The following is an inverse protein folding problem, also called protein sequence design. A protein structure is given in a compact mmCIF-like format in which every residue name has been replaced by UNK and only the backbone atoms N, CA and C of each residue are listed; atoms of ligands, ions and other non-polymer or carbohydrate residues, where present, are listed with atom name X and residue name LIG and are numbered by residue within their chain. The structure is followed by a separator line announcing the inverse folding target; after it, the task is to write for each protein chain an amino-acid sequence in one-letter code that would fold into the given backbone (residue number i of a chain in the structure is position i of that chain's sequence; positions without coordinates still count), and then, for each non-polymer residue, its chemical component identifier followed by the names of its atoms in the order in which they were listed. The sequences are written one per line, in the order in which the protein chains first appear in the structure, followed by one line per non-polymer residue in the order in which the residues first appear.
data_IF_071506971717
#
_entry.id   IF_071506971717
#
_cell.length_a   1.000
_cell.length_b   1.000
_cell.length_c   1.000
_cell.angle_alpha   90.00
_cell.angle_beta   90.00
_cell.angle_gamma   90.00
#
_symmetry.space_group_name_H-M   'P 1'
#
loop_
_entity.id
_entity.type
_entity.pdbx_description
1 polymer ?
#
# COMPACT_ATOMS: atom_id res chain seq x y z
N UNK A 1 -27.65 -22.03 7.89
CA UNK A 1 -27.18 -22.18 9.24
C UNK A 1 -25.98 -21.67 8.70
N UNK A 2 -25.89 -20.25 10.16
CA UNK A 2 -24.83 -19.44 10.14
C UNK A 2 -23.46 -18.96 8.74
N UNK A 3 -23.87 -18.07 8.42
CA UNK A 3 -22.54 -17.23 7.80
C UNK A 3 -22.74 -16.23 8.77
N UNK A 4 -21.16 -16.55 9.61
CA UNK A 4 -20.98 -15.55 11.13
C UNK A 4 -19.52 -16.07 11.15
N UNK A 5 -18.27 -15.72 10.17
CA UNK A 5 -17.33 -15.02 10.01
C UNK A 5 -16.47 -14.52 9.31
N UNK A 6 -16.38 -13.42 9.77
CA UNK A 6 -16.36 -12.30 9.11
C UNK A 6 -16.45 -10.72 8.93
N UNK A 7 -16.65 -10.41 9.97
CA UNK A 7 -16.86 -8.49 10.74
C UNK A 7 -15.95 -8.49 11.64
N UNK A 8 -14.46 -8.33 11.84
CA UNK A 8 -13.88 -7.70 12.22
C UNK A 8 -13.78 -6.73 12.48
N UNK A 9 -14.32 -6.00 13.50
CA UNK A 9 -14.80 -4.32 13.74
C UNK A 9 -13.83 -3.63 13.55
N UNK A 10 -13.76 -2.94 12.33
CA UNK A 10 -12.83 -1.95 11.90
C UNK A 10 -13.12 -0.50 12.71
N UNK A 11 -12.79 -0.55 13.95
CA UNK A 11 -13.27 0.53 14.51
C UNK A 11 -12.95 0.50 15.96
N UNK A 12 -11.57 0.37 16.23
CA UNK A 12 -10.92 0.84 17.95
C UNK A 12 -9.36 0.69 18.29
N UNK A 13 -8.98 0.90 17.18
CA UNK A 13 -7.31 0.53 16.96
C UNK A 13 -6.69 1.78 18.18
N UNK A 14 -6.82 2.96 18.79
CA UNK A 14 -6.44 2.76 20.56
C UNK A 14 -7.06 2.35 21.51
N UNK A 15 -8.40 1.12 21.36
CA UNK A 15 -8.76 0.57 22.79
C UNK A 15 -7.83 -0.71 22.42
N UNK A 16 -6.75 -1.26 21.71
CA UNK A 16 -6.68 -2.59 22.19
C UNK A 16 -5.21 -1.94 22.92
N UNK A 17 -5.08 -2.83 23.74
CA UNK A 17 -3.91 -3.30 24.74
C UNK A 17 -2.76 -2.85 23.89
N UNK A 18 -2.12 -3.16 23.29
CA UNK A 18 -1.40 -3.05 22.40
C UNK A 18 -1.05 -1.64 21.92
N UNK A 19 -1.70 -0.40 22.00
CA UNK A 19 -1.58 0.81 22.01
C UNK A 19 -1.57 2.16 23.10
N UNK A 20 -1.46 1.42 24.64
CA UNK A 20 -1.89 1.78 25.69
C UNK A 20 -0.82 2.36 26.31
N UNK A 21 0.40 1.99 25.57
CA UNK A 21 2.03 3.12 25.80
C UNK A 21 1.72 4.33 25.01
N UNK A 22 1.19 4.75 23.67
CA UNK A 22 0.86 5.32 23.35
C UNK A 22 -0.59 6.63 23.18
N UNK A 23 0.28 8.03 23.28
CA UNK A 23 -0.74 9.22 23.48
C UNK A 23 -1.03 9.37 21.90
N UNK A 24 -2.83 9.35 21.29
CA UNK A 24 -3.02 9.45 19.99
C UNK A 24 -2.44 11.06 19.78
N UNK A 25 -2.16 11.95 18.73
CA UNK A 25 -1.41 12.63 18.49
C UNK A 25 -2.63 13.28 17.06
N UNK A 26 -3.99 14.37 17.74
CA UNK A 26 -5.12 15.08 17.22
C UNK A 26 -4.15 15.41 15.64
N UNK A 27 -5.29 15.42 14.60
CA UNK A 27 -4.65 16.41 13.65
C UNK A 27 -4.55 18.01 13.97
N UNK A 28 -3.86 18.68 13.43
CA UNK A 28 -3.89 20.36 13.83
C UNK A 28 -4.13 20.98 12.85
N UNK A 29 -5.25 21.35 12.47
CA UNK A 29 -5.77 22.30 11.36
C UNK A 29 -5.91 24.00 11.94
N UNK A 30 -5.21 24.18 13.25
CA UNK A 30 -5.73 25.27 13.48
C UNK A 30 -7.08 26.19 13.64
N UNK A 31 -7.31 27.11 14.24
CA UNK A 31 -8.73 27.45 15.25
C UNK A 31 -9.62 27.75 13.74
N UNK A 32 -9.35 27.93 13.16
CA UNK A 32 -10.58 28.06 11.62
C UNK A 32 -9.92 27.37 10.25
N UNK A 33 -10.47 26.00 10.49
CA UNK A 33 -10.14 25.49 9.16
C UNK A 33 -10.96 25.65 7.72
N UNK A 34 -10.43 25.74 6.63
CA UNK A 34 -10.51 25.77 5.68
C UNK A 34 -10.94 24.36 4.67
N UNK A 35 -11.51 23.98 4.24
CA UNK A 35 -12.04 22.77 3.74
C UNK A 35 -11.55 21.45 4.13
N UNK A 36 -12.37 21.52 5.88
CA UNK A 36 -12.88 20.77 6.84
C UNK A 36 -13.21 19.04 6.37
N UNK A 37 -12.80 17.70 6.15
CA UNK A 37 -13.25 16.93 5.75
C UNK A 37 -13.67 16.30 6.77
N UNK A 38 -14.78 15.75 7.04
CA UNK A 38 -15.98 15.08 8.30
C UNK A 38 -15.89 13.90 8.32
N UNK A 39 -13.89 13.40 8.80
CA UNK A 39 -13.58 11.89 8.95
C UNK A 39 -14.92 10.97 9.79
N UNK A 40 -14.72 10.15 9.71
CA UNK A 40 -15.36 8.87 10.28
C UNK A 40 -14.41 8.33 11.31
N UNK A 41 -15.03 7.87 12.74
CA UNK A 41 -13.97 7.85 13.88
C UNK A 41 -12.63 6.73 13.61
N UNK A 42 -12.85 5.66 12.96
CA UNK A 42 -12.18 4.74 12.55
C UNK A 42 -10.76 5.45 11.52
N UNK A 43 -11.03 6.06 10.68
CA UNK A 43 -10.06 7.02 10.25
C UNK A 43 -9.69 8.37 11.02
N UNK A 44 -10.25 9.27 11.69
CA UNK A 44 -9.23 10.10 12.80
C UNK A 44 -8.64 9.18 14.13
N UNK A 45 -9.10 8.01 14.83
CA UNK A 45 -8.25 7.05 15.26
C UNK A 45 -6.97 6.62 14.21
N UNK A 46 -7.20 5.93 13.72
CA UNK A 46 -6.00 5.51 12.80
C UNK A 46 -4.68 6.67 12.88
N UNK A 47 -5.78 7.74 12.22
CA UNK A 47 -4.51 8.42 11.88
C UNK A 47 -3.99 9.49 13.27
N UNK A 48 -4.77 9.70 13.97
CA UNK A 48 -3.98 9.95 15.16
C UNK A 48 -3.32 9.27 15.66
N UNK A 49 -3.40 7.86 15.58
CA UNK A 49 -2.38 7.05 16.27
C UNK A 49 -0.96 6.64 15.12
N UNK A 50 -0.92 7.36 13.93
CA UNK A 50 -0.04 7.36 12.68
C UNK A 50 0.60 8.76 13.28
N UNK A 51 0.12 9.63 13.35
CA UNK A 51 0.61 11.09 13.87
C UNK A 51 1.11 10.85 15.10
N UNK A 52 1.10 9.90 15.97
CA UNK A 52 2.34 10.06 17.32
C UNK A 52 3.02 9.01 16.94
N UNK A 53 2.60 7.69 16.17
CA UNK A 53 4.01 6.58 15.90
C UNK A 53 4.90 7.55 14.48
N UNK A 54 4.85 8.18 13.96
CA UNK A 54 5.61 8.76 12.53
C UNK A 54 6.29 9.83 13.49
N UNK A 55 6.00 10.67 14.41
CA UNK A 55 6.40 11.48 15.35
C UNK A 55 7.56 10.81 16.19
N UNK A 56 7.21 10.00 16.98
CA UNK A 56 7.93 8.84 17.85
C UNK A 56 9.16 8.43 16.80
N UNK A 57 9.36 8.12 15.43
CA UNK A 57 9.94 7.34 14.64
C UNK A 57 10.33 5.92 15.03
N UNK A 58 8.60 5.68 15.51
CA UNK A 58 8.78 4.04 16.22
C UNK A 58 8.66 2.80 14.66
N UNK A 59 9.68 2.22 14.74
CA UNK A 59 10.23 1.59 13.85
C UNK A 59 10.09 -0.07 13.97
N UNK A 60 8.57 -0.21 14.21
CA UNK A 60 8.20 -1.75 14.83
C UNK A 60 7.10 -2.46 14.10
N UNK A 61 7.21 -3.58 14.38
CA UNK A 61 5.92 -4.41 13.76
C UNK A 61 4.33 -4.00 13.36
N UNK A 62 3.95 -3.52 14.98
CA UNK A 62 2.91 -2.58 15.02
C UNK A 62 2.99 -1.40 14.27
N UNK A 63 3.63 -0.68 14.13
CA UNK A 63 3.91 0.57 13.83
C UNK A 63 3.53 0.33 11.86
N UNK A 64 4.26 -1.09 11.64
CA UNK A 64 3.72 -1.34 9.98
C UNK A 64 2.26 -1.97 9.59
N UNK A 65 1.75 -2.75 10.44
CA UNK A 65 0.43 -3.00 10.66
C UNK A 65 -0.02 -1.99 10.47
N UNK A 66 -0.60 -0.79 11.44
CA UNK A 66 -0.71 0.62 11.42
C UNK A 66 -0.91 1.20 10.26
N UNK A 67 0.82 1.42 9.57
CA UNK A 67 0.09 1.91 7.99
C UNK A 67 -0.71 0.64 7.18
N UNK A 68 -0.89 -0.26 7.61
CA UNK A 68 -1.40 -1.11 6.29
C UNK A 68 -3.08 -0.73 6.69
N UNK A 69 -3.17 -0.88 8.00
CA UNK A 69 -5.13 0.35 7.65
C UNK A 69 -5.12 1.56 7.17
N UNK A 70 -4.20 2.87 7.89
CA UNK A 70 -3.88 3.95 7.68
C UNK A 70 -4.03 3.91 5.69
N UNK A 71 -3.23 2.69 4.80
CA UNK A 71 -3.72 2.94 3.51
C UNK A 71 -4.94 2.36 3.12
N UNK A 72 -5.55 1.36 4.10
CA UNK A 72 -6.92 0.85 3.52
C UNK A 72 -7.69 1.39 3.63
N UNK A 73 -7.76 2.70 4.42
CA UNK A 73 -8.70 3.79 4.64
C UNK A 73 -7.93 5.09 3.49
N UNK A 74 -7.33 5.55 3.32
CA UNK A 74 -6.51 6.85 2.17
C UNK A 74 -5.26 5.71 1.67
N UNK A 75 -5.49 5.51 0.41
CA UNK A 75 -4.44 4.58 -0.76
C UNK A 75 -3.57 5.83 -1.39
N UNK A 76 -4.29 6.91 -1.22
CA UNK A 76 -3.31 8.05 -1.68
C UNK A 76 -2.90 8.75 -1.11
N UNK A 77 -2.54 8.61 0.42
CA UNK A 77 -1.49 9.00 1.67
C UNK A 77 -0.06 8.46 1.42
N UNK A 78 0.60 9.52 0.70
CA UNK A 78 2.24 9.19 0.29
C UNK A 78 2.87 9.51 1.45
N UNK A 79 2.31 9.87 2.87
CA UNK A 79 3.29 10.00 3.65
C UNK A 79 3.16 8.76 4.31
N UNK A 80 2.46 7.95 4.41
CA UNK A 80 1.98 6.71 5.19
C UNK A 80 2.86 5.83 3.92
N UNK A 81 2.92 5.85 2.91
CA UNK A 81 3.71 4.48 2.17
C UNK A 81 5.13 5.30 1.77
N UNK A 82 5.43 6.33 2.60
CA UNK A 82 7.17 6.63 2.60
C UNK A 82 7.11 6.41 3.93
N UNK A 83 6.47 5.93 5.35
CA UNK A 83 6.89 5.54 6.28
C UNK A 83 6.69 4.26 6.57
N UNK A 84 5.88 3.78 5.68
CA UNK A 84 6.05 2.30 5.40
C UNK A 84 7.21 1.74 4.83
N UNK A 85 7.38 2.47 4.18
CA UNK A 85 9.15 1.85 3.35
C UNK A 85 10.11 1.96 4.53
N UNK A 86 10.15 3.13 4.62
CA UNK A 86 11.28 3.17 6.40
C UNK A 86 11.23 2.06 7.14
N UNK A 87 10.08 1.48 7.52
CA UNK A 87 9.96 0.45 8.91
C UNK A 87 10.09 -0.78 8.13
N UNK A 88 9.72 -1.12 6.99
CA UNK A 88 10.01 -1.92 5.78
C UNK A 88 11.85 -2.11 6.14
N UNK A 89 12.33 -1.59 5.37
CA UNK A 89 13.93 -1.34 5.96
C UNK A 89 14.69 -1.47 7.46
N UNK A 90 13.71 -1.09 8.12
CA UNK A 90 14.37 -0.89 9.74
C UNK A 90 14.07 -2.05 10.08
N UNK A 91 13.01 -2.84 9.55
CA UNK A 91 12.57 -4.35 9.76
C UNK A 91 13.11 -5.26 9.22
N UNK A 92 14.02 -5.18 7.89
CA UNK A 92 14.54 -6.43 7.35
C UNK A 92 13.13 -7.55 7.25
N UNK A 93 12.53 -7.02 6.46
CA UNK A 93 10.92 -7.44 6.46
C UNK A 93 11.03 -8.38 4.89
N UNK A 94 10.62 -9.40 4.83
CA UNK A 94 10.43 -10.22 3.37
C UNK A 94 9.97 -9.51 2.50
N UNK A 95 10.30 -8.84 1.67
CA UNK A 95 9.65 -8.23 0.52
C UNK A 95 8.99 -9.12 -0.46
N UNK A 96 8.92 -10.01 -0.36
CA UNK A 96 8.61 -11.06 -1.27
C UNK A 96 6.64 -11.13 -0.85
N UNK A 97 6.44 -10.86 0.59
CA UNK A 97 5.10 -10.62 1.09
C UNK A 97 4.51 -9.50 0.79
N UNK A 98 5.20 -8.43 0.64
CA UNK A 98 4.82 -7.00 0.29
C UNK A 98 4.25 -6.55 -0.96
N UNK A 99 4.72 -7.54 -2.12
CA UNK A 99 4.11 -7.63 -3.13
C UNK A 99 2.64 -8.44 -3.02
N UNK A 100 2.64 -9.30 -2.34
CA UNK A 100 1.27 -9.78 -2.13
C UNK A 100 -0.06 -8.29 -1.16
N UNK A 101 0.41 -7.46 -0.91
CA UNK A 101 0.19 -6.67 0.15
C UNK A 101 -0.46 -5.31 -1.14
N UNK A 102 0.79 -5.51 -1.87
CA UNK A 102 0.39 -3.88 -3.00
C UNK A 102 -0.62 -4.37 -4.14
N UNK A 103 -1.07 -6.03 -4.21
CA UNK A 103 -2.04 -6.96 -5.34
C UNK A 103 -2.94 -6.65 -3.96
N UNK A 104 -2.98 -6.89 -2.72
CA UNK A 104 -4.36 -6.95 -2.38
C UNK A 104 -5.02 -5.27 -2.23
N UNK A 105 -3.77 -4.15 -2.26
CA UNK A 105 -4.50 -2.52 -2.22
C UNK A 105 -4.87 -2.33 -3.64
N UNK A 106 -3.99 -3.10 -4.64
CA UNK A 106 -4.72 -2.73 -5.95
C UNK A 106 -6.14 -3.12 -6.78
N UNK A 107 -6.51 -3.99 -5.66
CA UNK A 107 -8.19 -4.39 -5.41
C UNK A 107 -8.91 -2.98 -5.39
N UNK A 108 -9.22 -2.49 -6.61
CA UNK A 108 -10.27 -1.20 -6.36
C UNK A 108 -9.33 -0.13 -5.85
N UNK A 109 -8.09 -0.22 -6.42
CA UNK A 109 -7.40 1.34 -5.98
C UNK A 109 -6.06 1.17 -7.19
N UNK A 110 -6.73 0.22 -8.43
CA UNK A 110 -5.55 -0.10 -9.60
C UNK A 110 -5.01 1.44 -10.09
N UNK A 111 -5.60 2.35 -10.04
CA UNK A 111 -5.20 3.88 -9.94
C UNK A 111 -4.62 4.81 -9.45
N UNK A 112 -4.42 4.37 -8.70
CA UNK A 112 -3.40 5.55 -7.69
C UNK A 112 -1.83 4.92 -7.46
N UNK A 113 -1.61 6.25 -7.61
CA UNK A 113 -0.13 6.76 -7.78
C UNK A 113 0.69 6.01 -6.87
N UNK A 114 0.24 5.88 -5.45
CA UNK A 114 1.59 5.73 -4.14
C UNK A 114 1.68 3.75 -4.59
N UNK A 115 0.57 3.33 -4.66
CA UNK A 115 0.53 1.66 -4.77
C UNK A 115 1.66 1.69 -6.05
N UNK A 116 1.74 1.85 -7.08
CA UNK A 116 2.62 2.12 -8.15
C UNK A 116 3.89 2.23 -7.73
N UNK A 117 3.96 3.31 -7.43
CA UNK A 117 5.11 3.74 -7.05
C UNK A 117 6.00 2.78 -6.09
N UNK A 118 5.04 2.27 -4.76
CA UNK A 118 5.88 1.40 -3.75
C UNK A 118 6.06 0.12 -4.80
N UNK A 119 5.24 -0.80 -5.27
CA UNK A 119 5.50 -1.28 -6.27
C UNK A 119 6.94 -1.94 -6.33
N UNK A 120 6.83 -0.63 -7.36
CA UNK A 120 8.35 -0.63 -8.08
C UNK A 120 9.20 -0.82 -7.17
N UNK A 121 9.25 0.04 -6.34
CA UNK A 121 10.30 0.05 -5.07
C UNK A 121 10.46 -1.07 -4.66
N UNK A 122 9.68 -1.99 -4.11
CA UNK A 122 9.48 -3.43 -3.81
C UNK A 122 10.14 -4.13 -4.81
N UNK A 123 9.72 -4.33 -6.04
CA UNK A 123 10.51 -5.05 -7.14
C UNK A 123 11.56 -4.48 -7.33
N UNK A 124 12.47 -3.05 -6.78
CA UNK A 124 13.65 -2.59 -7.27
C UNK A 124 14.92 -3.54 -6.80
N UNK A 125 13.95 -3.38 -5.15
CA UNK A 125 14.96 -4.30 -3.96
C UNK A 125 15.02 -6.34 -4.28
N UNK A 126 13.99 -6.43 -5.00
CA UNK A 126 13.97 -7.73 -5.04
C UNK A 126 15.12 -8.62 -6.29
N UNK A 127 15.11 -7.40 -7.31
CA UNK A 127 15.50 -7.68 -8.83
C UNK A 127 14.96 -8.62 -9.05
N UNK A 128 15.61 -8.73 -10.21
CA UNK A 128 15.20 -10.28 -11.23
C UNK A 128 13.83 -11.62 -10.65
N UNK A 129 14.60 -11.63 -9.79
CA UNK A 129 13.65 -12.39 -8.78
C UNK A 129 12.06 -12.52 -8.88
N UNK A 130 11.58 -10.59 -8.83
CA UNK A 130 10.70 -10.48 -9.24
C UNK A 130 9.77 -10.53 -10.61
N UNK A 131 10.54 -10.24 -12.04
CA UNK A 131 10.70 -10.04 -12.88
C UNK A 131 9.25 -10.85 -13.69
N UNK A 132 8.88 -12.10 -13.35
CA UNK A 132 7.98 -13.37 -13.45
C UNK A 132 6.32 -12.53 -13.03
N UNK A 133 6.72 -12.32 -11.48
CA UNK A 133 5.58 -11.85 -10.98
C UNK A 133 5.26 -10.62 -11.38
N UNK A 134 5.95 -9.35 -11.68
CA UNK A 134 5.35 -7.85 -12.20
C UNK A 134 4.60 -8.31 -13.71
N UNK A 135 5.58 -9.20 -14.28
CA UNK A 135 4.96 -9.39 -15.92
C UNK A 135 3.39 -9.79 -15.84
N UNK A 136 3.06 -10.58 -14.75
CA UNK A 136 1.72 -11.74 -14.72
C UNK A 136 1.22 -10.89 -13.66
N UNK A 137 1.17 -9.68 -13.50
CA UNK A 137 0.69 -8.63 -12.49
C UNK A 137 0.45 -7.86 -13.54
N UNK A 138 1.24 -7.35 -14.10
CA UNK A 138 0.72 -5.96 -15.38
C UNK A 138 -0.20 -6.53 -15.85
N UNK A 139 -0.28 -8.09 -16.50
CA UNK A 139 -0.97 -9.26 -17.62
C UNK A 139 -2.43 -9.35 -16.88
N UNK A 140 -2.37 -9.30 -15.79
CA UNK A 140 -3.53 -9.57 -15.42
C UNK A 140 -4.66 -8.22 -14.37
N UNK A 141 -3.88 -6.79 -14.60
CA UNK A 141 -4.61 -5.83 -14.77
C UNK A 141 -5.03 -5.23 -16.13
N UNK A 142 -4.21 -5.44 -16.93
CA UNK A 142 -4.29 -5.04 -18.36
C UNK A 142 -5.22 -6.10 -18.82
N UNK A 143 -5.78 -7.49 -18.66
CA UNK A 143 -6.71 -8.00 -18.62
C UNK A 143 -8.20 -7.53 -18.57
N UNK A 144 -8.41 -6.60 -17.49
CA UNK A 144 -9.52 -6.06 -16.84
C UNK A 144 -9.49 -4.64 -17.61
N UNK A 145 -8.42 -4.14 -17.85
CA UNK A 145 -8.52 -2.76 -18.53
C UNK A 145 -7.09 -2.55 -19.30
N UNK A 146 -7.58 -2.65 -20.68
CA UNK A 146 -6.57 -2.98 -21.62
C UNK A 146 -5.80 -1.81 -22.02
N UNK A 147 -6.07 -0.37 -21.36
CA UNK A 147 -5.52 0.70 -21.60
C UNK A 147 -5.16 1.44 -20.31
N UNK A 148 -5.02 0.78 -19.16
CA UNK A 148 -4.24 1.25 -18.18
C UNK A 148 -2.79 1.34 -17.82
N UNK A 149 -2.81 2.81 -17.72
CA UNK A 149 -1.75 3.59 -18.14
C UNK A 149 -0.77 3.67 -17.05
N UNK A 150 -0.81 3.05 -15.96
CA UNK A 150 0.18 2.68 -14.84
C UNK A 150 0.72 1.42 -15.27
N UNK A 151 0.08 0.24 -15.70
CA UNK A 151 0.31 -0.69 -15.86
C UNK A 151 1.34 -1.04 -17.07
N UNK A 152 0.97 -0.20 -17.95
CA UNK A 152 1.94 -0.29 -18.99
C UNK A 152 3.15 0.38 -18.79
N UNK A 153 2.77 1.87 -17.82
CA UNK A 153 4.30 2.50 -17.53
C UNK A 153 5.18 1.44 -16.47
N UNK A 154 4.37 0.29 -15.70
CA UNK A 154 5.11 -0.18 -14.88
C UNK A 154 5.75 -1.59 -15.54
N UNK A 155 5.01 -1.88 -16.80
CA UNK A 155 5.45 -2.83 -17.35
C UNK A 155 6.60 -2.86 -18.31
N UNK A 156 6.70 -1.55 -18.90
CA UNK A 156 7.92 -1.02 -19.76
C UNK A 156 8.88 -0.72 -18.64
N UNK A 157 9.04 -0.43 -17.59
CA UNK A 157 10.13 -0.31 -16.18
C UNK A 157 10.29 -1.61 -16.21
N UNK A 158 10.00 -2.74 -15.95
CA UNK A 158 9.97 -4.23 -15.31
C UNK A 158 10.88 -4.21 -16.42
N UNK A 159 10.54 -4.53 -17.95
CA UNK A 159 11.63 -4.73 -18.81
C UNK A 159 12.69 -4.38 -19.48
N UNK A 160 12.80 -2.84 -19.06
CA UNK A 160 13.84 -1.95 -19.11
C UNK A 160 14.81 -2.26 -18.05
N UNK A 161 14.52 -2.51 -16.50
CA UNK A 161 15.35 -2.23 -15.54
C UNK A 161 15.37 -3.70 -15.27
N UNK A 162 14.86 -4.68 -15.40
CA UNK A 162 14.97 -6.38 -14.45
C UNK A 162 14.92 -7.40 -15.42
N UNK A 163 14.33 -7.11 -16.97
CA UNK A 163 14.37 -7.87 -17.94
C UNK A 163 12.74 -8.36 -18.14
N UNK A 164 13.32 -9.84 -19.14
CA UNK A 164 11.51 -10.23 -19.64
C UNK A 164 11.56 -10.42 -20.23
N UNK A 165 12.12 -9.71 -21.57
CA UNK A 165 11.71 -9.29 -23.04
C UNK A 165 11.21 -10.62 -23.81
N UNK A 166 11.41 -12.02 -23.34
CA UNK A 166 11.76 -13.39 -23.95
C UNK A 166 10.08 -13.47 -24.62
N UNK A 167 8.81 -13.00 -24.37
CA UNK A 167 7.52 -13.44 -24.35
C UNK A 167 6.72 -12.30 -24.63
N UNK A 168 7.65 -10.85 -24.38
CA UNK A 168 6.76 -9.83 -24.88
C UNK A 168 5.90 -9.27 -26.01
N UNK A 169 7.04 -10.14 -26.89
CA UNK A 169 6.42 -9.39 -28.35
C UNK A 169 5.15 -9.97 -28.77
N UNK A 170 5.04 -12.20 -27.94
CA UNK A 170 4.15 -12.93 -28.12
C UNK A 170 3.11 -12.38 -27.20
N UNK A 171 2.66 -11.88 -26.37
CA UNK A 171 2.03 -11.11 -25.64
C UNK A 171 1.43 -9.62 -26.13
N UNK A 172 2.56 -9.26 -26.74
CA UNK A 172 1.62 -7.46 -27.36
C UNK A 172 0.78 -8.49 -28.48
N UNK A 173 1.18 -9.16 -29.06
CA UNK A 173 0.37 -9.73 -30.73
C UNK A 173 -0.98 -10.11 -29.98
N UNK A 174 -0.74 -10.97 -28.89
CA UNK A 174 -2.14 -11.72 -28.59
C UNK A 174 -2.87 -10.36 -27.83
N UNK A 175 -2.71 -9.04 -27.85
CA UNK A 175 -3.37 -7.98 -27.44
C UNK A 175 -4.05 -6.97 -28.43
N UNK A 176 -3.77 -7.44 -30.02
CA UNK A 176 -3.62 -6.44 -31.07
C UNK A 176 -5.10 -7.03 -32.00
#
# INVERSE_FOLDING_TARGET
MDDSDGEEVAGQAHRRAEWSDVTPLPQNDGPSPVVPIAYKDDFTETMDLFRAVFHAQERSPRALSLTSHAISLNPGNYTVWQFRRVILEALNVDLLGELDFTQSVSNGNSKNYQLWHHRRWVAEKLGASSTSKELEFTKKILSLDAKHYHAWSHRQWVLQSLGGWEDELNYCDDLL
#
